data_IF_839783313243
#
_entry.id   IF_839783313243
#
_cell.length_a   1.000
_cell.length_b   1.000
_cell.length_c   1.000
_cell.angle_alpha   90.00
_cell.angle_beta   90.00
_cell.angle_gamma   90.00
#
_symmetry.space_group_name_H-M   'P 1'
#
loop_
_entity.id
_entity.type
_entity.pdbx_description
1 polymer ?
#
# COMPACT_ATOMS: atom_id res chain seq x y z
N UNK A 1 13.80 4.13 -14.61
CA UNK A 1 13.36 3.34 -13.42
C UNK A 1 13.63 4.25 -12.12
N UNK A 2 12.84 4.75 -10.74
CA UNK A 2 13.35 5.25 -9.96
C UNK A 2 13.00 4.32 -8.76
N UNK A 3 14.64 3.83 -8.34
CA UNK A 3 14.11 2.83 -7.13
C UNK A 3 14.69 3.99 -5.22
N UNK A 4 13.62 3.81 -4.26
CA UNK A 4 13.73 4.41 -3.27
C UNK A 4 13.71 3.69 -2.28
N UNK A 5 14.79 3.62 -1.32
CA UNK A 5 15.15 2.62 -0.24
C UNK A 5 14.18 2.87 1.02
N UNK A 6 14.12 2.23 1.88
CA UNK A 6 13.79 2.56 3.12
C UNK A 6 14.57 4.06 3.92
N UNK A 7 15.53 4.06 3.96
CA UNK A 7 15.97 5.29 4.56
C UNK A 7 15.39 6.52 3.65
N UNK A 8 15.65 6.42 2.61
CA UNK A 8 15.03 7.35 1.21
C UNK A 8 13.99 7.68 1.50
N UNK A 9 12.63 6.58 1.64
CA UNK A 9 11.48 6.90 1.90
C UNK A 9 11.16 7.80 3.43
N UNK A 10 12.03 7.25 4.65
CA UNK A 10 11.75 7.94 5.94
C UNK A 10 12.30 9.65 5.72
N UNK A 11 13.04 9.43 5.01
CA UNK A 11 13.90 10.89 4.46
C UNK A 11 12.77 11.96 3.75
N UNK A 12 11.89 11.69 2.91
CA UNK A 12 10.92 12.13 2.18
C UNK A 12 10.00 12.09 2.52
N UNK A 13 9.34 10.55 3.35
CA UNK A 13 8.16 11.15 3.71
C UNK A 13 7.22 11.30 4.98
N UNK A 14 7.30 12.46 5.31
CA UNK A 14 7.20 12.76 6.37
C UNK A 14 5.54 12.30 6.87
N UNK A 15 5.38 12.08 8.64
CA UNK A 15 4.01 11.40 8.90
C UNK A 15 2.60 12.31 8.41
N UNK A 16 3.03 13.80 8.66
CA UNK A 16 2.24 15.14 8.49
C UNK A 16 1.88 14.87 7.21
N UNK A 17 2.50 14.99 6.31
CA UNK A 17 2.27 14.35 4.89
C UNK A 17 1.51 13.44 4.33
N UNK A 18 1.93 12.28 5.14
CA UNK A 18 1.02 11.02 5.01
C UNK A 18 0.02 11.16 5.58
N UNK A 19 -0.83 12.05 6.47
CA UNK A 19 -2.25 11.85 6.85
C UNK A 19 -2.82 12.48 6.12
N UNK A 20 -2.46 13.96 5.05
CA UNK A 20 -2.93 14.89 4.27
C UNK A 20 -3.38 14.16 3.49
N UNK A 21 -2.88 13.24 2.71
CA UNK A 21 -2.54 12.68 1.38
C UNK A 21 -3.45 11.19 1.82
N UNK A 22 -3.78 10.46 3.07
CA UNK A 22 -4.68 9.43 3.19
C UNK A 22 -5.98 9.40 3.00
N UNK A 23 -6.07 10.96 3.68
CA UNK A 23 -7.55 11.82 3.92
C UNK A 23 -7.93 12.04 2.60
N UNK A 24 -7.10 12.51 1.57
CA UNK A 24 -7.57 13.17 0.53
C UNK A 24 -8.21 11.15 -0.34
N UNK A 25 -7.22 11.00 -0.71
CA UNK A 25 -7.47 9.21 -0.76
C UNK A 25 -8.31 8.63 -0.19
N UNK A 26 -8.87 8.25 0.95
CA UNK A 26 -9.76 7.82 1.43
C UNK A 26 -10.88 8.42 1.20
N UNK A 27 -11.25 9.42 1.20
CA UNK A 27 -12.61 10.42 0.53
C UNK A 27 -12.51 10.23 -0.56
N UNK A 28 -11.93 10.24 -1.55
CA UNK A 28 -11.99 9.55 -3.41
C UNK A 28 -12.11 8.34 -3.49
N UNK A 29 -11.03 7.00 -2.64
CA UNK A 29 -12.12 5.96 -2.09
C UNK A 29 -13.40 5.87 -2.16
N UNK A 30 -13.84 6.52 -1.03
CA UNK A 30 -15.14 6.67 -0.69
C UNK A 30 -16.34 6.83 -1.60
N UNK A 31 -15.74 7.97 -2.56
CA UNK A 31 -16.87 8.09 -3.86
C UNK A 31 -17.18 7.85 -5.01
N UNK A 32 -16.03 6.61 -5.29
CA UNK A 32 -15.68 5.97 -6.33
C UNK A 32 -14.60 6.59 -7.40
N UNK A 33 -13.95 7.25 -7.13
CA UNK A 33 -12.93 7.83 -7.39
C UNK A 33 -11.34 7.19 -7.16
N UNK A 34 -11.32 5.88 -6.15
CA UNK A 34 -10.10 5.17 -6.49
C UNK A 34 -10.81 3.95 -6.71
N UNK A 35 -9.70 2.87 -6.98
CA UNK A 35 -10.14 1.72 -7.42
C UNK A 35 -8.96 0.88 -6.18
N UNK A 36 -9.55 0.26 -5.09
CA UNK A 36 -8.72 -0.46 -4.40
C UNK A 36 -9.50 -1.97 -4.31
N UNK A 37 -8.71 -2.95 -5.34
CA UNK A 37 -9.35 -4.40 -4.81
C UNK A 37 -8.82 -4.95 -3.08
N UNK A 38 -9.87 -5.76 -3.11
CA UNK A 38 -9.52 -6.15 -1.81
C UNK A 38 -8.08 -6.94 -1.66
N UNK A 39 -7.59 -7.12 -0.50
CA UNK A 39 -6.49 -7.50 -0.44
C UNK A 39 -6.72 -9.02 -1.05
N UNK A 40 -5.47 -9.14 -1.75
CA UNK A 40 -5.26 -10.97 -1.88
C UNK A 40 -4.01 -11.82 -0.91
N UNK A 41 -4.85 -12.60 -0.42
CA UNK A 41 -3.70 -13.46 0.43
C UNK A 41 -3.57 -14.30 -0.38
N UNK A 42 -2.13 -15.06 -0.29
CA UNK A 42 -1.35 -16.24 -0.47
C UNK A 42 -0.94 -16.86 0.65
N UNK A 43 -1.09 -18.14 1.11
CA UNK A 43 -0.47 -18.40 2.24
C UNK A 43 0.47 -19.23 1.75
N UNK A 44 1.72 -19.06 2.65
CA UNK A 44 3.05 -20.13 2.54
C UNK A 44 3.21 -21.01 3.04
N UNK A 45 4.50 -22.05 3.03
CA UNK A 45 4.49 -22.50 4.23
C UNK A 45 5.30 -22.43 5.26
N UNK A 46 4.91 -23.03 6.26
CA UNK A 46 5.12 -22.15 7.60
C UNK A 46 4.61 -21.36 8.58
N UNK A 47 3.14 -20.97 7.79
CA UNK A 47 2.25 -20.07 8.53
C UNK A 47 2.32 -18.77 8.01
N UNK A 48 3.34 -18.55 7.12
CA UNK A 48 3.82 -17.25 6.24
C UNK A 48 2.38 -17.02 5.29
N UNK A 49 2.44 -15.44 5.01
CA UNK A 49 1.36 -15.38 4.12
C UNK A 49 2.43 -14.21 3.06
N UNK A 50 1.55 -14.07 1.87
CA UNK A 50 2.17 -13.15 1.13
C UNK A 50 0.63 -12.31 0.59
N UNK A 51 1.00 -11.12 1.13
CA UNK A 51 -0.01 -10.15 0.37
C UNK A 51 0.31 -9.36 -0.61
N UNK A 52 -0.82 -9.38 -1.79
CA UNK A 52 -0.89 -8.22 -2.82
C UNK A 52 -2.31 -7.04 -2.59
N UNK A 53 -2.07 -5.58 -2.71
CA UNK A 53 -3.00 -5.12 -2.45
C UNK A 53 -2.82 -3.90 -3.63
N UNK A 54 -3.28 -4.21 -4.77
CA UNK A 54 -3.39 -3.21 -5.92
C UNK A 54 -4.66 -2.24 -5.88
N UNK A 55 -3.69 -0.96 -6.04
CA UNK A 55 -4.59 0.29 -6.35
C UNK A 55 -4.51 1.17 -7.52
N UNK A 56 -5.69 1.84 -7.70
CA UNK A 56 -5.52 3.11 -8.96
C UNK A 56 -6.47 4.49 -8.55
N UNK A 57 -5.73 5.55 -8.09
CA UNK A 57 -6.26 6.94 -7.89
C UNK A 57 -6.26 7.50 -9.48
N UNK A 58 -7.77 7.88 -9.66
CA UNK A 58 -7.99 8.42 -11.51
C UNK A 58 -7.34 9.91 -11.26
N UNK A 59 -7.90 10.40 -10.12
CA UNK A 59 -7.50 12.18 -9.94
C UNK A 59 -5.73 12.43 -10.48
N UNK A 60 -4.80 11.09 -10.02
CA UNK A 60 -3.82 11.68 -9.94
C UNK A 60 -3.06 10.68 -10.77
N UNK A 61 -3.65 10.19 -11.95
CA UNK A 61 -3.55 8.70 -12.57
C UNK A 61 -2.54 7.94 -12.22
N UNK A 62 -2.36 7.54 -11.01
CA UNK A 62 -1.53 6.90 -10.65
C UNK A 62 -1.91 5.54 -10.08
N UNK A 63 -1.28 4.52 -10.55
CA UNK A 63 -1.88 3.15 -10.20
C UNK A 63 0.02 2.51 -9.31
N UNK A 64 -0.53 1.59 -8.23
CA UNK A 64 0.10 0.85 -7.34
C UNK A 64 0.04 -0.40 -6.94
N UNK A 65 1.25 -1.17 -6.70
CA UNK A 65 0.65 -2.33 -5.57
C UNK A 65 1.39 -2.77 -4.50
N UNK A 66 0.77 -2.66 -3.54
CA UNK A 66 1.66 -2.75 -2.18
C UNK A 66 1.92 -4.43 -2.12
N UNK A 67 3.08 -4.99 -1.82
CA UNK A 67 3.31 -6.20 -1.71
C UNK A 67 3.87 -6.62 -0.48
N UNK A 68 3.48 -7.21 0.33
CA UNK A 68 4.12 -7.74 1.58
C UNK A 68 4.21 -9.09 1.61
N UNK A 69 5.15 -9.78 2.60
CA UNK A 69 5.26 -10.77 3.52
C UNK A 69 5.42 -10.58 5.05
N UNK A 70 4.47 -11.51 5.30
CA UNK A 70 4.46 -11.64 6.77
C UNK A 70 4.47 -12.87 7.26
N UNK A 71 5.50 -12.93 7.97
CA UNK A 71 5.69 -14.30 8.88
C UNK A 71 5.07 -14.54 9.78
N UNK A 72 4.33 -15.96 10.03
CA UNK A 72 3.73 -16.42 11.28
C UNK A 72 5.00 -16.36 12.56
N UNK A 73 5.65 -15.87 13.30
CA UNK A 73 6.45 -15.61 14.49
C UNK A 73 5.25 -16.43 14.94
N UNK A 74 5.43 -18.13 15.05
CA UNK A 74 5.15 -19.22 16.15
C UNK A 74 6.18 -18.90 17.19
N UNK A 75 5.64 -17.85 18.35
CA UNK A 75 5.92 -18.38 19.42
C UNK A 75 5.87 -19.48 20.34
#
# INVERSE_FOLDING_TARGET
MLVINGRETAEILSMQACIGVMQDVLAALSAGDAIQSLRQVMPLMGGNLFGLMPGYLRQEAAAGCQISGSGSCSG
#
